data_IF_507539162749
#
_entry.id   IF_507539162749
#
_cell.length_a   1.000
_cell.length_b   1.000
_cell.length_c   1.000
_cell.angle_alpha   90.00
_cell.angle_beta   90.00
_cell.angle_gamma   90.00
#
_symmetry.space_group_name_H-M   'P 1'
#
loop_
_entity.id
_entity.type
_entity.pdbx_description
1 polymer ?
#
# COMPACT_ATOMS: atom_id res chain seq x y z
N UNK A 1 37.47 4.07 -49.53
CA UNK A 1 36.35 3.00 -49.09
C UNK A 1 36.25 1.99 -48.07
N UNK A 2 37.73 1.88 -47.38
CA UNK A 2 37.56 0.58 -46.30
C UNK A 2 37.27 1.11 -45.16
N UNK A 3 37.57 2.62 -44.80
CA UNK A 3 37.42 3.02 -43.21
C UNK A 3 35.73 3.14 -43.02
N UNK A 4 34.84 3.40 -44.09
CA UNK A 4 33.38 3.86 -43.97
C UNK A 4 32.76 2.23 -43.54
N UNK A 5 33.55 1.04 -44.33
CA UNK A 5 32.35 -0.20 -44.00
C UNK A 5 32.98 -0.99 -42.58
N UNK A 6 34.07 -0.26 -41.88
CA UNK A 6 34.51 -0.36 -40.70
C UNK A 6 34.01 0.07 -40.31
N UNK A 7 33.74 1.35 -39.98
CA UNK A 7 32.85 2.08 -39.53
C UNK A 7 31.14 1.76 -39.11
N UNK A 8 30.80 1.65 -40.55
CA UNK A 8 29.01 0.44 -40.88
C UNK A 8 29.33 -0.98 -39.88
N UNK A 9 30.53 -1.22 -40.07
CA UNK A 9 30.26 -2.83 -39.16
C UNK A 9 30.24 -2.38 -37.37
N UNK A 10 31.41 -1.48 -37.25
CA UNK A 10 31.40 -1.10 -35.67
C UNK A 10 29.86 -0.42 -35.03
N UNK A 11 29.39 0.09 -35.82
CA UNK A 11 27.85 0.26 -35.57
C UNK A 11 27.01 -0.83 -36.08
N UNK A 12 27.36 -1.35 -36.79
CA UNK A 12 25.90 -2.85 -36.65
C UNK A 12 26.31 -3.87 -35.08
N UNK A 13 27.96 -3.68 -35.03
CA UNK A 13 27.76 -4.79 -34.10
C UNK A 13 27.41 -4.13 -32.60
N UNK A 14 27.47 -2.86 -32.23
CA UNK A 14 27.19 -2.29 -31.45
C UNK A 14 25.47 -2.44 -31.01
N UNK A 15 24.52 -1.51 -32.00
CA UNK A 15 23.59 -1.99 -32.06
C UNK A 15 22.71 -3.60 -31.79
N UNK A 16 23.41 -4.84 -32.54
CA UNK A 16 23.37 -6.11 -32.03
C UNK A 16 23.72 -6.38 -30.50
N UNK A 17 24.86 -5.63 -30.10
CA UNK A 17 25.08 -6.08 -28.51
C UNK A 17 23.66 -5.19 -27.76
N UNK A 18 23.47 -3.97 -27.96
CA UNK A 18 22.61 -3.16 -27.23
C UNK A 18 21.05 -4.20 -27.54
N UNK A 19 20.82 -5.11 -28.28
CA UNK A 19 19.58 -5.71 -28.27
C UNK A 19 20.16 -6.96 -27.51
N UNK A 20 20.80 -7.47 -27.43
CA UNK A 20 21.16 -8.88 -26.71
C UNK A 20 21.27 -8.71 -25.42
N UNK A 21 22.02 -7.18 -24.90
CA UNK A 21 21.57 -7.23 -23.21
C UNK A 21 20.72 -6.14 -23.00
N UNK A 22 19.08 -5.99 -23.77
CA UNK A 22 18.35 -5.66 -23.09
C UNK A 22 17.66 -6.97 -22.00
N UNK A 23 17.64 -6.28 -20.47
CA UNK A 23 17.13 -7.27 -20.08
C UNK A 23 15.66 -7.03 -20.21
N UNK A 24 14.93 -8.71 -20.61
CA UNK A 24 13.72 -8.97 -20.91
C UNK A 24 12.97 -8.39 -19.42
N UNK A 25 12.16 -7.24 -19.54
CA UNK A 25 11.63 -6.22 -18.60
C UNK A 25 9.99 -7.69 -18.83
N UNK A 26 10.42 -8.48 -17.87
CA UNK A 26 8.65 -9.17 -17.49
C UNK A 26 8.22 -8.85 -16.54
N UNK A 27 7.54 -7.22 -17.43
CA UNK A 27 5.97 -6.63 -16.36
C UNK A 27 5.69 -8.35 -15.33
N UNK A 28 5.65 -8.00 -13.92
CA UNK A 28 4.85 -8.58 -13.78
C UNK A 28 3.51 -8.42 -13.48
N UNK A 29 2.52 -9.52 -13.74
CA UNK A 29 1.14 -9.24 -14.48
C UNK A 29 0.37 -9.35 -12.68
N UNK A 30 -0.54 -8.42 -12.68
CA UNK A 30 -1.20 -8.28 -11.54
C UNK A 30 -2.17 -9.41 -11.57
N UNK A 31 -2.05 -10.88 -10.08
CA UNK A 31 -2.69 -11.37 -10.17
C UNK A 31 -4.09 -11.73 -10.17
N UNK A 32 -4.93 -11.90 -11.05
CA UNK A 32 -6.50 -11.89 -10.69
C UNK A 32 -7.13 -12.88 -11.09
N UNK A 33 -8.02 -13.31 -10.41
CA UNK A 33 -9.09 -14.39 -11.08
C UNK A 33 -9.55 -14.57 -12.06
N UNK A 34 -9.56 -12.82 -12.84
CA UNK A 34 -9.69 -12.74 -14.15
C UNK A 34 -9.04 -11.77 -14.96
N UNK A 35 -8.85 -12.14 -16.23
CA UNK A 35 -7.98 -10.90 -17.09
C UNK A 35 -9.35 -9.80 -17.88
N UNK A 36 -10.93 -9.98 -17.65
CA UNK A 36 -11.26 -9.06 -18.11
C UNK A 36 -11.23 -7.31 -17.29
N UNK A 37 -10.65 -6.99 -18.07
CA UNK A 37 -10.74 -4.98 -18.25
C UNK A 37 -11.90 -5.06 -17.47
N UNK A 38 -13.16 -4.92 -18.03
CA UNK A 38 -14.51 -4.20 -17.59
C UNK A 38 -14.62 -5.04 -16.44
N UNK A 39 -14.34 -5.82 -15.54
CA UNK A 39 -14.63 -6.06 -14.27
C UNK A 39 -13.67 -5.51 -13.24
N UNK A 40 -12.19 -5.10 -13.97
CA UNK A 40 -11.30 -4.71 -13.10
C UNK A 40 -11.60 -3.37 -13.14
N UNK A 41 -12.03 -2.34 -14.31
CA UNK A 41 -12.45 -0.84 -14.43
C UNK A 41 -13.95 -0.83 -12.72
N UNK A 42 -14.95 -1.66 -12.73
CA UNK A 42 -16.13 -1.64 -12.36
C UNK A 42 -15.66 -2.11 -11.06
N UNK A 43 -14.91 -2.49 -10.62
CA UNK A 43 -14.05 -2.79 -9.58
C UNK A 43 -14.07 -1.83 -8.28
N UNK A 44 -15.17 -1.74 -7.69
CA UNK A 44 -15.26 -0.04 -7.04
C UNK A 44 -14.79 -0.76 -5.39
N UNK A 45 -15.99 -1.60 -4.71
CA UNK A 45 -15.96 -1.42 -3.34
C UNK A 45 -14.96 -2.80 -2.75
N UNK A 46 -14.35 -2.96 -1.67
CA UNK A 46 -13.95 -3.76 -1.32
C UNK A 46 -14.46 -4.28 -0.52
N UNK A 47 -14.70 -5.86 -0.14
CA UNK A 47 -15.62 -6.39 0.67
C UNK A 47 -14.68 -7.50 1.77
N UNK A 48 -13.10 -7.14 1.34
CA UNK A 48 -12.61 -8.29 2.24
C UNK A 48 -11.38 -8.37 2.03
N UNK A 49 -10.23 -8.20 2.49
CA UNK A 49 -8.46 -8.40 2.62
C UNK A 49 -8.01 -9.61 3.13
N UNK A 50 -7.43 -10.47 2.65
CA UNK A 50 -6.35 -11.41 3.63
C UNK A 50 -5.15 -10.74 3.36
N UNK A 51 -4.01 -10.58 4.39
CA UNK A 51 -2.76 -10.44 4.06
C UNK A 51 -2.08 -11.52 4.92
N UNK A 52 -0.93 -11.80 3.77
CA UNK A 52 -0.45 -12.57 4.17
C UNK A 52 1.73 -12.32 4.43
N UNK A 53 1.92 -11.98 5.31
CA UNK A 53 3.61 -11.68 5.64
C UNK A 53 4.48 -12.65 4.89
N UNK A 54 5.55 -12.77 4.09
CA UNK A 54 6.20 -13.92 3.67
C UNK A 54 7.11 -14.74 4.69
N UNK A 55 7.39 -13.61 5.54
CA UNK A 55 8.62 -14.02 6.75
C UNK A 55 7.47 -13.56 8.43
N UNK A 56 6.32 -14.39 8.35
CA UNK A 56 5.60 -14.35 9.07
C UNK A 56 6.16 -14.42 10.39
N UNK A 57 6.85 -15.82 10.72
CA UNK A 57 7.94 -15.36 12.33
C UNK A 57 8.94 -13.98 12.38
N UNK A 58 9.40 -13.51 11.54
CA UNK A 58 9.98 -12.85 11.56
C UNK A 58 9.49 -11.49 11.83
N UNK A 59 8.07 -11.32 11.39
CA UNK A 59 7.24 -10.40 11.63
C UNK A 59 6.76 -10.51 13.07
N UNK A 60 5.96 -11.27 13.97
CA UNK A 60 5.79 -11.84 14.84
C UNK A 60 6.94 -11.25 16.35
N UNK A 61 8.05 -12.02 15.62
CA UNK A 61 9.12 -11.32 16.27
C UNK A 61 9.26 -9.77 16.29
N UNK A 62 9.27 -9.47 15.32
CA UNK A 62 9.02 -7.38 15.57
C UNK A 62 7.82 -7.05 16.23
N UNK A 63 6.98 -7.60 16.07
CA UNK A 63 5.63 -7.23 16.81
C UNK A 63 5.87 -7.35 18.62
N UNK A 64 6.38 -8.44 19.02
CA UNK A 64 6.40 -8.85 20.43
C UNK A 64 7.60 -8.20 20.56
N UNK A 65 8.59 -7.98 20.09
CA UNK A 65 9.50 -6.74 20.43
C UNK A 65 8.84 -5.61 20.79
N UNK A 66 8.45 -4.90 19.87
CA UNK A 66 7.57 -3.61 19.77
C UNK A 66 6.35 -3.62 20.73
N UNK A 67 5.56 -4.81 21.26
CA UNK A 67 4.76 -4.58 22.36
C UNK A 67 5.56 -4.34 23.73
N UNK A 68 6.16 -5.29 23.68
CA UNK A 68 6.99 -5.39 24.72
C UNK A 68 8.25 -4.45 25.59
N UNK A 69 8.32 -3.42 24.42
CA UNK A 69 9.67 -2.03 24.71
C UNK A 69 8.29 -1.42 25.34
N UNK A 70 8.59 -0.92 26.38
CA UNK A 70 7.83 -0.01 27.44
C UNK A 70 7.64 1.34 26.98
N UNK A 71 8.50 1.85 25.59
CA UNK A 71 8.46 3.39 25.38
C UNK A 71 7.15 3.25 24.28
N UNK A 72 6.78 4.27 23.87
CA UNK A 72 6.55 3.87 22.26
C UNK A 72 6.45 3.49 21.38
N UNK A 73 5.93 3.32 19.90
CA UNK A 73 6.72 1.90 19.06
C UNK A 73 7.60 3.09 18.23
N UNK A 74 9.00 2.69 18.61
CA UNK A 74 10.21 3.37 18.33
C UNK A 74 10.15 2.82 16.80
N UNK A 75 11.28 3.64 16.02
CA UNK A 75 11.44 3.67 14.46
C UNK A 75 11.87 2.03 14.37
N UNK A 76 12.74 1.66 14.89
CA UNK A 76 13.83 -0.03 14.74
C UNK A 76 12.58 -0.95 14.82
N UNK A 77 11.32 -0.35 15.04
CA UNK A 77 10.23 -1.52 14.77
C UNK A 77 9.62 -1.00 13.86
N UNK A 78 9.14 0.06 13.11
CA UNK A 78 8.57 0.15 11.68
C UNK A 78 9.76 -0.43 10.34
N UNK A 79 10.15 -1.14 10.57
CA UNK A 79 10.44 -1.69 9.41
C UNK A 79 9.78 -2.26 8.34
N UNK A 80 10.02 -2.47 7.15
CA UNK A 80 9.22 -3.10 5.85
C UNK A 80 9.64 -4.45 5.83
N UNK A 81 8.36 -5.14 5.56
CA UNK A 81 8.01 -6.65 5.19
C UNK A 81 7.49 -6.54 4.13
N UNK A 82 8.26 -7.62 3.41
CA UNK A 82 6.97 -8.46 2.42
C UNK A 82 6.28 -8.83 2.44
N UNK A 83 5.18 -8.86 1.88
CA UNK A 83 3.60 -9.32 1.91
C UNK A 83 2.91 -9.41 0.77
N UNK A 84 2.18 -10.55 0.73
CA UNK A 84 0.90 -10.35 -0.18
C UNK A 84 -0.26 -9.99 0.40
N UNK A 85 -1.30 -9.25 -0.60
CA UNK A 85 -2.61 -8.27 -0.18
C UNK A 85 -3.28 -9.06 -1.39
N UNK A 86 -4.67 -10.23 -0.69
CA UNK A 86 -4.96 -10.31 -1.36
C UNK A 86 -6.83 -9.94 -0.94
N UNK A 87 -6.99 -9.13 -2.17
CA UNK A 87 -8.61 -8.45 -2.00
C UNK A 87 -9.51 -8.64 -2.69
N UNK A 88 -10.59 -8.94 -2.27
CA UNK A 88 -12.06 -9.19 -3.00
C UNK A 88 -12.53 -7.77 -2.98
N UNK A 89 -13.64 -7.88 -4.23
CA UNK A 89 -14.18 -6.94 -4.83
C UNK A 89 -15.69 -7.44 -4.36
N UNK A 90 -16.58 -6.46 -4.45
CA UNK A 90 -18.28 -6.40 -4.71
C UNK A 90 -18.47 -7.15 -6.23
N UNK A 91 -17.84 -7.27 -7.04
CA UNK A 91 -18.19 -7.72 -8.20
C UNK A 91 -17.34 -8.83 -8.42
N UNK A 92 -17.09 -9.79 -7.80
CA UNK A 92 -16.48 -11.13 -7.47
C UNK A 92 -15.26 -11.10 -8.05
N UNK A 93 -14.47 -10.15 -8.17
CA UNK A 93 -13.20 -9.52 -8.77
C UNK A 93 -12.32 -10.05 -7.44
N UNK A 94 -11.25 -10.94 -7.88
CA UNK A 94 -9.99 -11.17 -6.53
C UNK A 94 -8.52 -11.35 -7.20
N UNK A 95 -7.93 -10.30 -6.90
CA UNK A 95 -6.77 -9.94 -6.70
C UNK A 95 -5.71 -9.80 -5.57
N UNK A 96 -4.52 -10.53 -6.07
CA UNK A 96 -3.12 -10.32 -5.44
C UNK A 96 -2.48 -9.50 -5.41
N UNK A 97 -1.93 -8.72 -4.60
CA UNK A 97 -1.13 -7.35 -4.58
C UNK A 97 0.54 -7.91 -3.41
N UNK A 98 1.46 -8.27 -4.75
CA UNK A 98 2.83 -7.99 -3.56
C UNK A 98 2.68 -6.35 -3.17
N UNK A 99 3.15 -6.48 -1.92
CA UNK A 99 2.76 -5.02 -0.63
C UNK A 99 4.51 -5.41 0.10
N UNK A 100 4.18 -3.98 0.00
CA UNK A 100 5.43 -4.35 1.82
C UNK A 100 4.77 -3.12 2.95
N UNK A 101 4.48 -3.65 3.62
CA UNK A 101 3.73 -3.50 4.84
C UNK A 101 5.33 -3.17 6.34
N UNK A 102 4.43 -2.21 7.13
CA UNK A 102 5.12 -1.96 8.32
C UNK A 102 4.64 -1.52 9.23
N UNK A 103 4.70 -1.65 10.82
CA UNK A 103 3.74 -0.90 11.52
C UNK A 103 4.11 0.03 11.64
N UNK A 104 2.40 0.81 11.64
CA UNK A 104 1.99 2.11 11.97
C UNK A 104 1.91 2.78 13.46
N UNK A 105 2.17 4.23 13.08
CA UNK A 105 1.65 4.86 14.74
C UNK A 105 2.92 4.77 15.54
N UNK A 106 2.91 5.67 16.21
CA UNK A 106 3.58 6.00 17.76
C UNK A 106 3.42 5.64 19.07
N UNK A 107 2.01 5.48 18.92
CA UNK A 107 1.64 5.05 20.64
C UNK A 107 1.45 3.47 20.62
N UNK A 108 1.05 2.67 21.82
CA UNK A 108 0.88 1.99 22.11
C UNK A 108 -0.58 1.17 21.28
N UNK A 109 -1.28 2.02 21.45
CA UNK A 109 -2.71 1.66 21.26
C UNK A 109 -2.47 1.35 19.55
N UNK A 110 -1.61 1.43 18.60
CA UNK A 110 -1.54 0.61 17.35
C UNK A 110 -1.27 -0.96 17.32
N UNK A 111 -1.47 -1.44 18.80
CA UNK A 111 -0.42 -2.73 18.84
C UNK A 111 -1.97 -3.32 19.90
N UNK A 112 -2.60 -3.90 19.21
CA UNK A 112 -3.74 -4.97 20.04
C UNK A 112 -2.68 -6.68 20.39
N UNK A 113 -3.34 -6.63 21.48
CA UNK A 113 -2.89 -8.16 22.45
C UNK A 113 -3.68 -9.62 21.50
N UNK A 114 -5.14 -9.42 21.93
CA UNK A 114 -6.35 -10.26 20.95
C UNK A 114 -6.89 -9.32 20.34
N UNK A 115 -6.85 -9.41 18.95
CA UNK A 115 -5.92 -10.64 18.30
C UNK A 115 -4.72 -9.78 18.13
N UNK A 116 -3.42 -10.34 18.09
CA UNK A 116 -2.19 -9.89 18.01
C UNK A 116 -1.75 -9.07 17.19
N UNK A 117 -2.23 -8.35 16.00
CA UNK A 117 -2.19 -7.41 15.40
C UNK A 117 -1.89 -5.75 15.70
N UNK A 118 -1.36 -5.19 14.54
CA UNK A 118 -1.12 -3.53 14.63
C UNK A 118 -1.45 -3.12 13.28
N UNK A 119 -1.70 -1.87 13.74
CA UNK A 119 -1.88 -1.10 12.45
C UNK A 119 -1.29 -0.98 11.35
N UNK A 120 -1.31 -1.06 10.21
CA UNK A 120 -0.59 -1.10 8.67
C UNK A 120 0.10 0.43 8.22
N UNK A 121 1.39 0.48 7.90
CA UNK A 121 1.22 1.47 6.36
C UNK A 121 1.85 0.43 5.21
N UNK A 122 0.92 0.57 4.13
CA UNK A 122 0.52 -0.38 3.22
C UNK A 122 1.60 0.57 2.01
N UNK A 123 2.25 -0.10 1.21
CA UNK A 123 2.54 -0.07 -0.16
C UNK A 123 2.96 -1.27 -0.83
N UNK A 124 2.26 -1.19 -2.00
CA UNK A 124 1.67 -1.68 -3.47
C UNK A 124 2.63 -1.71 -4.28
N UNK A 125 3.60 -3.21 -4.23
CA UNK A 125 4.76 -2.97 -5.17
C UNK A 125 4.30 -3.23 -6.83
N UNK A 126 3.04 -3.68 -7.15
CA UNK A 126 2.40 -3.35 -8.59
C UNK A 126 1.38 -3.58 -8.44
N UNK A 127 0.15 -2.90 -9.24
CA UNK A 127 -1.11 -2.87 -9.35
C UNK A 127 -1.38 -1.23 -8.96
N UNK A 128 -2.97 -1.16 -8.48
CA UNK A 128 -3.31 -0.07 -7.43
C UNK A 128 -4.60 -0.74 -7.33
N UNK A 129 -5.29 -0.40 -6.11
CA UNK A 129 -6.60 -0.88 -6.09
C UNK A 129 -7.60 0.77 -6.26
N UNK A 130 -8.39 0.77 -7.08
CA UNK A 130 -9.03 1.87 -7.24
C UNK A 130 -7.90 3.60 -7.09
N UNK A 131 -7.08 3.10 -7.71
CA UNK A 131 -5.99 4.44 -7.93
C UNK A 131 -5.13 4.47 -6.57
N UNK A 132 -4.97 4.05 -5.54
CA UNK A 132 -4.81 4.01 -4.48
C UNK A 132 -3.34 2.74 -4.25
N UNK A 133 -1.89 3.18 -4.28
CA UNK A 133 -0.93 2.60 -3.87
C UNK A 133 -0.63 2.49 -2.94
N UNK A 134 -0.59 3.60 -1.75
CA UNK A 134 -0.42 3.56 -0.35
C UNK A 134 -1.76 3.80 0.44
N UNK A 135 -1.84 3.27 1.39
CA UNK A 135 -2.70 3.49 2.52
C UNK A 135 -2.72 2.72 3.80
N UNK A 136 -3.35 3.23 4.83
CA UNK A 136 -3.07 2.62 5.72
C UNK A 136 -4.25 1.64 6.62
N UNK A 137 -3.69 0.39 7.26
CA UNK A 137 -4.96 -0.28 8.05
C UNK A 137 -5.24 -0.48 9.37
N UNK A 138 -5.75 0.98 10.17
CA UNK A 138 -5.82 1.16 11.41
C UNK A 138 -6.56 -0.09 12.10
N UNK A 139 -6.17 0.19 13.14
CA UNK A 139 -7.01 -0.88 14.18
C UNK A 139 -8.13 0.46 14.56
N UNK A 140 -9.36 -0.11 14.55
CA UNK A 140 -10.79 1.14 14.56
C UNK A 140 -10.50 1.93 15.62
N UNK A 141 -10.28 1.59 17.13
CA UNK A 141 -10.34 2.51 17.92
C UNK A 141 -8.95 3.68 18.28
N UNK A 142 -7.79 3.28 17.16
CA UNK A 142 -6.71 4.24 17.26
C UNK A 142 -7.15 5.43 16.58
N UNK A 143 -7.96 5.54 15.51
CA UNK A 143 -8.56 6.23 14.25
C UNK A 143 -9.78 6.50 14.49
N UNK A 144 -10.59 6.57 15.80
CA UNK A 144 -11.88 7.04 16.15
C UNK A 144 -12.98 6.28 15.44
N UNK A 145 -12.58 5.30 14.61
CA UNK A 145 -13.43 4.71 14.01
C UNK A 145 -14.87 4.75 12.99
N UNK A 146 -15.75 4.65 13.19
CA UNK A 146 -16.65 5.33 12.71
C UNK A 146 -17.14 6.54 12.54
N UNK A 147 -16.46 7.47 13.72
CA UNK A 147 -16.55 8.85 13.35
C UNK A 147 -15.03 9.60 12.91
N UNK A 148 -14.36 8.96 12.02
CA UNK A 148 -13.44 9.12 11.41
C UNK A 148 -14.09 8.50 9.75
N UNK A 149 -14.43 7.60 9.56
CA UNK A 149 -15.62 7.72 8.52
C UNK A 149 -16.52 8.39 8.21
N UNK A 150 -17.24 8.71 9.26
CA UNK A 150 -18.36 9.75 9.14
C UNK A 150 -17.78 11.28 8.37
N UNK A 151 -16.81 11.70 9.56
CA UNK A 151 -15.78 13.02 9.32
C UNK A 151 -15.19 13.16 8.03
N UNK A 152 -14.68 12.66 7.47
CA UNK A 152 -13.89 12.42 6.34
C UNK A 152 -15.02 11.89 4.74
N UNK A 153 -15.90 11.33 5.21
CA UNK A 153 -17.00 11.19 4.52
C UNK A 153 -17.54 12.83 3.84
N UNK A 154 -17.93 13.49 5.59
CA UNK A 154 -18.64 15.16 5.15
C UNK A 154 -17.92 16.08 4.51
N UNK A 155 -16.69 15.51 5.41
CA UNK A 155 -15.41 17.02 4.40
C UNK A 155 -15.36 16.42 2.89
N UNK A 156 -15.66 15.38 2.55
CA UNK A 156 -15.48 14.97 1.31
C UNK A 156 -16.98 15.88 0.25
N UNK A 157 -18.11 15.38 0.98
CA UNK A 157 -19.09 15.71 0.76
C UNK A 157 -19.70 17.47 0.56
N UNK A 158 -18.50 18.10 1.49
CA UNK A 158 -18.27 19.61 1.45
C UNK A 158 -17.50 20.07 1.05
N UNK A 159 -16.40 19.31 -0.11
CA UNK A 159 -15.79 19.71 -1.20
C UNK A 159 -14.38 19.90 -0.51
N UNK A 160 -13.85 19.47 0.47
CA UNK A 160 -12.74 19.88 1.01
C UNK A 160 -12.14 18.52 0.67
N UNK A 161 -10.82 18.33 0.24
CA UNK A 161 -9.52 17.31 0.19
C UNK A 161 -9.76 16.03 1.33
N UNK A 162 -10.75 15.24 1.34
CA UNK A 162 -10.57 14.59 2.93
C UNK A 162 -9.99 12.95 2.01
N UNK A 163 -9.24 11.86 3.05
CA UNK A 163 -8.71 10.86 2.32
C UNK A 163 -9.64 9.53 2.41
N UNK A 164 -10.48 8.73 1.82
CA UNK A 164 -11.06 7.85 1.59
C UNK A 164 -10.86 6.68 2.51
N UNK A 165 -12.10 6.57 3.41
CA UNK A 165 -11.55 5.91 4.70
C UNK A 165 -13.24 5.07 4.98
N UNK A 166 -12.70 3.80 4.86
CA UNK A 166 -14.12 2.69 5.39
C UNK A 166 -13.60 1.64 6.07
N UNK A 167 -14.40 0.77 6.95
CA UNK A 167 -14.01 -0.22 7.30
C UNK A 167 -14.28 -1.77 6.65
N UNK A 168 -13.35 -2.51 6.52
CA UNK A 168 -12.85 -3.70 6.26
C UNK A 168 -12.38 -5.20 6.56
N UNK A 169 -13.48 -5.66 6.77
CA UNK A 169 -13.56 -6.87 7.31
C UNK A 169 -12.05 -8.05 6.56
N UNK A 170 -11.29 -8.37 7.48
CA UNK A 170 -10.10 -8.69 7.07
C UNK A 170 -9.42 -9.95 7.66
N UNK A 171 -8.46 -10.64 7.40
CA UNK A 171 -7.39 -11.75 7.97
C UNK A 171 -6.40 -10.97 7.57
N UNK A 172 -5.40 -10.89 8.69
CA UNK A 172 -4.22 -10.62 8.86
C UNK A 172 -2.95 -12.13 9.27
N UNK A 173 -2.27 -12.79 8.83
CA UNK A 173 -1.63 -13.89 8.94
C UNK A 173 -1.77 -14.83 9.52
N UNK A 174 -3.85 -15.45 8.89
CA UNK A 174 -4.77 -16.43 9.51
C UNK A 174 -5.66 -15.74 11.14
N UNK A 175 -5.42 -14.42 11.55
CA UNK A 175 -6.13 -13.84 12.64
C UNK A 175 -7.22 -12.79 11.83
N UNK A 176 -8.27 -13.22 12.31
CA UNK A 176 -9.85 -12.48 11.91
C UNK A 176 -9.50 -10.90 12.23
N UNK A 177 -10.05 -10.46 11.74
CA UNK A 177 -9.75 -8.47 12.79
C UNK A 177 -11.06 -7.95 11.45
N UNK A 178 -10.89 -6.75 11.85
CA UNK A 178 -11.11 -5.53 10.69
C UNK A 178 -10.33 -4.61 11.11
N UNK A 179 -10.21 -3.87 9.83
CA UNK A 179 -9.51 -2.71 9.91
C UNK A 179 -10.01 -1.70 9.45
N UNK A 180 -9.82 -0.16 9.69
CA UNK A 180 -10.66 0.99 8.67
C UNK A 180 -9.38 1.08 7.63
N UNK A 181 -9.60 1.11 6.40
CA UNK A 181 -8.64 1.32 5.46
C UNK A 181 -8.99 3.18 5.59
N UNK A 182 -7.86 3.54 5.05
CA UNK A 182 -7.29 4.83 4.63
C UNK A 182 -6.59 5.71 3.55
N UNK A 183 -6.90 6.05 2.97
CA UNK A 183 -5.53 6.34 1.57
C UNK A 183 -4.58 7.51 2.39
N UNK A 184 -3.55 7.39 1.82
CA UNK A 184 -2.56 7.89 1.49
C UNK A 184 -2.44 9.09 1.38
N UNK A 185 -2.31 10.23 1.79
CA UNK A 185 -2.02 11.39 1.28
C UNK A 185 -0.45 11.42 0.67
N UNK A 186 -0.43 11.22 -0.92
CA UNK A 186 0.07 11.35 -1.68
C UNK A 186 0.08 11.69 -3.03
N UNK A 187 0.77 11.82 -3.69
CA UNK A 187 0.52 12.09 -4.93
C UNK A 187 -0.65 11.44 -5.60
N UNK A 188 -0.94 10.33 -6.17
CA UNK A 188 -1.65 9.50 -6.13
C UNK A 188 -3.09 9.77 -5.52
N UNK A 189 -3.14 10.37 -4.58
CA UNK A 189 -4.48 11.26 -3.97
C UNK A 189 -4.61 12.26 -4.89
N UNK A 190 -3.45 13.11 -4.70
CA UNK A 190 -3.85 14.80 -5.81
C UNK A 190 -4.19 14.28 -6.93
N UNK A 191 -3.89 13.24 -7.63
CA UNK A 191 -3.97 12.83 -8.98
C UNK A 191 -5.60 12.21 -9.38
N UNK A 192 -6.14 11.67 -8.13
CA UNK A 192 -7.50 11.18 -8.14
C UNK A 192 -8.53 12.38 -7.64
N UNK A 193 -8.06 13.34 -7.68
CA UNK A 193 -8.78 14.41 -7.17
C UNK A 193 -8.57 15.40 -8.38
N UNK A 194 -8.32 15.30 -9.24
CA UNK A 194 -7.90 16.38 -10.38
C UNK A 194 -7.24 17.15 -10.39
N UNK A 195 -6.51 17.28 -9.18
CA UNK A 195 -5.51 18.26 -8.92
C UNK A 195 -4.00 17.95 -9.48
N UNK A 196 -2.91 19.18 -10.13
CA UNK A 196 -1.81 18.69 -10.69
C UNK A 196 -1.39 18.91 -9.16
N UNK A 197 0.33 17.72 -9.45
CA UNK A 197 1.36 17.36 -8.63
C UNK A 197 1.72 18.65 -8.39
N UNK A 198 1.90 19.09 -6.42
CA UNK A 198 2.38 19.83 -5.83
C UNK A 198 3.14 19.00 -4.38
N UNK A 199 3.99 20.21 -3.82
CA UNK A 199 4.54 19.65 -2.71
C UNK A 199 2.88 19.70 -1.38
N UNK A 200 3.15 18.86 -0.84
CA UNK A 200 2.64 18.37 0.30
C UNK A 200 3.28 18.64 1.20
N UNK A 201 3.15 19.39 2.40
CA UNK A 201 3.35 19.97 3.82
C UNK A 201 2.42 19.16 4.87
N UNK A 202 3.13 18.43 5.76
CA UNK A 202 2.15 17.81 6.96
C UNK A 202 2.66 18.93 7.90
N UNK A 203 1.07 19.01 8.91
CA UNK A 203 1.37 19.97 9.69
C UNK A 203 2.59 19.49 10.90
N UNK A 204 3.22 20.84 11.13
CA UNK A 204 4.45 20.11 12.31
C UNK A 204 3.93 19.93 14.15
N UNK A 205 3.34 18.32 14.50
CA UNK A 205 3.22 17.94 15.52
C UNK A 205 3.53 18.70 16.90
N UNK A 206 4.84 19.17 16.71
CA UNK A 206 5.51 19.53 17.60
C UNK A 206 4.47 20.89 18.53
N UNK A 207 4.06 21.67 17.07
CA UNK A 207 2.90 22.81 18.19
C UNK A 207 1.72 22.73 18.73
N UNK A 208 1.44 21.28 18.24
CA UNK A 208 0.09 20.55 18.69
C UNK A 208 0.51 19.94 20.09
N UNK A 209 1.53 19.41 20.69
CA UNK A 209 1.98 18.64 21.63
C UNK A 209 2.49 19.90 22.58
N UNK A 210 3.45 20.78 22.56
CA UNK A 210 3.50 21.63 23.09
C UNK A 210 3.33 21.93 24.21
#
# INVERSE_FOLDING_TARGET
MQNTSNKIKLILFTVLALILFSPSVLANKLSCNTDSIDKIIEAENIIFIDISTHKSKKWLKNYLKAYKDPRSIQEKYKKKFLANIDVQFDNELECTFPSKIRINGDHKDHLDSAPPITSLDVELLAGNINSVIKFKLFIPHTKGGNNEVFSTALLKELGFLAPRTYHVPAVFNGLETTFLFQEKITKEFIELNDLREAPILEGDERFLWA
#
